data_IF_438978880739
#
_entry.id   IF_438978880739
#
_cell.length_a   1.000
_cell.length_b   1.000
_cell.length_c   1.000
_cell.angle_alpha   90.00
_cell.angle_beta   90.00
_cell.angle_gamma   90.00
#
_symmetry.space_group_name_H-M   'P 1'
#
loop_
_entity.id
_entity.type
_entity.pdbx_description
1 polymer ?
#
# COMPACT_ATOMS: atom_id res chain seq x y z
N UNK A 1 55.66 -11.23 1.81
CA UNK A 1 55.89 -12.20 0.41
C UNK A 1 55.08 -10.82 -0.88
N UNK A 2 56.17 -9.78 -0.69
CA UNK A 2 56.14 -9.42 -1.84
C UNK A 2 57.36 -8.54 -2.29
N UNK A 3 57.65 -8.98 -3.66
CA UNK A 3 59.31 -8.96 -4.58
C UNK A 3 59.68 -7.50 -3.76
N UNK A 4 61.01 -7.44 -3.95
CA UNK A 4 61.15 -5.54 -3.81
C UNK A 4 61.54 -5.12 -5.43
N UNK A 5 60.99 -5.64 -6.34
CA UNK A 5 60.70 -4.75 -7.28
C UNK A 5 58.95 -4.43 -7.80
N UNK A 6 58.76 -3.64 -8.62
CA UNK A 6 57.22 -3.17 -8.90
C UNK A 6 57.01 -4.46 -9.56
N UNK A 7 57.15 -5.12 -10.34
CA UNK A 7 56.63 -6.27 -11.41
C UNK A 7 56.47 -7.31 -10.32
N UNK A 8 57.25 -8.10 -9.66
CA UNK A 8 56.05 -8.65 -8.49
C UNK A 8 55.26 -8.45 -7.57
N UNK A 9 55.21 -6.69 -7.49
CA UNK A 9 54.15 -6.35 -7.02
C UNK A 9 52.62 -6.79 -7.45
N UNK A 10 53.25 -6.23 -8.99
CA UNK A 10 51.80 -6.13 -9.87
C UNK A 10 51.54 -7.71 -10.26
N UNK A 11 52.28 -8.19 -10.74
CA UNK A 11 51.91 -9.93 -10.70
C UNK A 11 51.40 -10.72 -9.15
N UNK A 12 52.26 -10.14 -7.98
CA UNK A 12 50.79 -10.64 -7.05
C UNK A 12 49.67 -10.15 -7.07
N UNK A 13 49.75 -8.30 -7.31
CA UNK A 13 48.53 -7.59 -7.76
C UNK A 13 47.12 -8.11 -8.22
N UNK A 14 47.58 -8.99 -9.42
CA UNK A 14 47.23 -10.02 -10.39
C UNK A 14 46.40 -10.58 -9.78
N UNK A 15 47.10 -11.79 -9.17
CA UNK A 15 46.85 -13.22 -9.01
C UNK A 15 46.04 -13.30 -7.42
N UNK A 16 46.44 -11.97 -6.90
CA UNK A 16 45.29 -11.56 -5.97
C UNK A 16 43.54 -11.65 -6.49
N UNK A 17 43.98 -10.53 -7.80
CA UNK A 17 42.82 -10.19 -8.23
C UNK A 17 41.92 -11.13 -9.12
N UNK A 18 42.45 -12.06 -9.40
CA UNK A 18 42.10 -13.25 -10.09
C UNK A 18 41.72 -14.38 -9.42
N UNK A 19 42.15 -14.23 -8.55
CA UNK A 19 42.00 -15.22 -7.41
C UNK A 19 40.77 -14.96 -6.55
N UNK A 20 40.30 -13.95 -5.99
CA UNK A 20 39.53 -12.57 -5.63
C UNK A 20 38.61 -12.75 -6.10
N UNK A 21 38.80 -12.64 -7.99
CA UNK A 21 37.44 -12.09 -8.71
C UNK A 21 36.95 -13.50 -9.32
N UNK A 22 37.95 -14.79 -9.30
CA UNK A 22 37.10 -15.90 -9.06
C UNK A 22 35.69 -16.17 -7.73
N UNK A 23 36.49 -16.04 -6.77
CA UNK A 23 35.44 -16.53 -5.68
C UNK A 23 34.36 -15.38 -5.55
N UNK A 24 34.64 -14.32 -5.86
CA UNK A 24 33.36 -12.78 -5.91
C UNK A 24 32.10 -13.49 -6.98
N UNK A 25 33.17 -13.67 -7.84
CA UNK A 25 31.77 -14.17 -9.42
C UNK A 25 30.95 -15.39 -8.67
N UNK A 26 32.20 -16.54 -7.84
CA UNK A 26 30.99 -17.90 -7.33
C UNK A 26 29.68 -16.84 -6.56
N UNK A 27 30.67 -16.27 -5.54
CA UNK A 27 29.66 -15.79 -4.72
C UNK A 27 28.16 -14.84 -5.03
N UNK A 28 28.64 -13.84 -5.87
CA UNK A 28 27.70 -13.28 -6.66
C UNK A 28 26.39 -13.81 -7.84
N UNK A 29 26.91 -15.37 -8.32
CA UNK A 29 26.26 -16.10 -8.74
C UNK A 29 25.45 -16.87 -7.38
N UNK A 30 26.14 -17.19 -6.69
CA UNK A 30 25.59 -18.01 -5.10
C UNK A 30 24.36 -16.99 -4.70
N UNK A 31 24.65 -15.69 -4.25
CA UNK A 31 23.79 -14.37 -3.78
C UNK A 31 22.38 -14.29 -4.86
N UNK A 32 22.91 -14.00 -5.62
CA UNK A 32 21.82 -13.81 -6.93
C UNK A 32 20.89 -15.04 -7.21
N UNK A 33 21.14 -16.14 -7.69
CA UNK A 33 20.32 -17.20 -7.74
C UNK A 33 19.38 -17.37 -5.74
N UNK A 34 20.25 -16.99 -4.84
CA UNK A 34 19.53 -17.02 -3.49
C UNK A 34 18.25 -15.99 -3.63
N UNK A 35 18.37 -14.91 -3.88
CA UNK A 35 17.98 -14.18 -4.00
C UNK A 35 16.63 -13.85 -5.47
N UNK A 36 16.91 -14.47 -6.34
CA UNK A 36 16.44 -15.15 -7.14
C UNK A 36 14.86 -16.30 -6.95
N UNK A 37 15.58 -17.21 -6.15
CA UNK A 37 14.50 -18.17 -5.30
C UNK A 37 13.50 -17.20 -4.53
N UNK A 38 13.81 -17.01 -3.78
CA UNK A 38 13.37 -16.11 -2.73
C UNK A 38 12.59 -14.88 -3.03
N UNK A 39 12.98 -13.93 -3.90
CA UNK A 39 11.70 -13.76 -4.80
C UNK A 39 10.83 -14.63 -5.54
N UNK A 40 11.51 -15.62 -6.13
CA UNK A 40 10.23 -16.48 -7.38
C UNK A 40 9.21 -17.34 -6.00
N UNK A 41 9.76 -17.41 -4.74
CA UNK A 41 8.89 -18.22 -3.61
C UNK A 41 7.49 -17.25 -3.29
N UNK A 42 8.24 -15.80 -2.94
CA UNK A 42 6.90 -15.18 -2.78
C UNK A 42 6.16 -14.62 -3.69
N UNK A 43 6.97 -14.47 -5.28
CA UNK A 43 6.28 -14.17 -6.26
C UNK A 43 4.93 -14.82 -6.21
N UNK A 44 5.66 -16.47 -6.32
CA UNK A 44 4.14 -17.40 -6.39
C UNK A 44 3.56 -17.52 -5.23
N UNK A 45 3.66 -16.79 -3.82
CA UNK A 45 2.76 -16.52 -2.79
C UNK A 45 1.64 -15.63 -2.86
N UNK A 46 2.08 -14.58 -3.89
CA UNK A 46 1.05 -13.20 -4.38
C UNK A 46 0.09 -13.21 -5.23
N UNK A 47 0.18 -14.57 -5.83
CA UNK A 47 -0.59 -15.10 -7.19
C UNK A 47 -1.50 -16.15 -6.83
N UNK A 48 -1.46 -16.15 -5.57
CA UNK A 48 -2.61 -17.02 -5.23
C UNK A 48 -3.79 -16.04 -3.79
N UNK A 49 -3.31 -15.11 -3.04
CA UNK A 49 -3.92 -14.31 -2.19
C UNK A 49 -4.80 -13.92 -2.91
N UNK A 50 -5.84 -13.85 -2.65
CA UNK A 50 -7.39 -13.10 -3.33
C UNK A 50 -7.15 -11.46 -2.22
N UNK A 51 -7.04 -10.56 -3.06
CA UNK A 51 -6.95 -9.52 -1.89
C UNK A 51 -8.73 -9.39 -1.46
N UNK A 52 -9.09 -9.25 -0.31
CA UNK A 52 -10.51 -8.09 0.36
C UNK A 52 -10.77 -7.18 -0.58
N UNK A 53 -11.86 -6.95 -1.04
CA UNK A 53 -12.40 -6.02 -1.62
C UNK A 53 -13.43 -5.29 -0.84
N UNK A 54 -13.51 -3.53 -0.75
CA UNK A 54 -14.55 -2.95 -0.37
C UNK A 54 -15.11 -2.17 -1.51
N UNK A 55 -16.39 -2.19 -1.47
CA UNK A 55 -17.50 -1.49 -2.34
C UNK A 55 -18.42 -0.44 -1.67
N UNK A 56 -18.24 0.55 -2.28
CA UNK A 56 -18.87 1.49 -1.18
C UNK A 56 -20.01 1.71 -2.04
N UNK A 57 -20.28 1.44 -3.30
CA UNK A 57 -21.60 1.57 -3.62
C UNK A 57 -22.42 0.54 -3.22
N UNK A 58 -22.34 -0.63 -2.87
CA UNK A 58 -22.99 -1.68 -2.01
C UNK A 58 -23.04 -1.47 -0.60
N UNK A 59 -22.10 -0.75 -0.14
CA UNK A 59 -21.99 -0.68 1.33
C UNK A 59 -21.66 -2.01 1.97
N UNK A 60 -21.06 -2.86 1.44
CA UNK A 60 -20.12 -3.91 1.74
C UNK A 60 -18.37 -4.23 1.16
N UNK A 61 -18.19 -5.28 2.07
CA UNK A 61 -16.79 -6.40 1.85
C UNK A 61 -17.32 -7.51 1.54
N UNK A 62 -16.04 -7.94 0.82
CA UNK A 62 -15.69 -8.97 0.18
C UNK A 62 -14.80 -9.95 0.82
N UNK A 63 -14.54 -10.77 1.48
CA UNK A 63 -13.24 -11.45 2.26
C UNK A 63 -14.16 -12.88 1.78
N UNK A 64 -12.64 -13.56 1.56
CA UNK A 64 -12.68 -14.81 0.44
C UNK A 64 -11.52 -15.58 1.68
N UNK A 65 -12.26 -16.12 2.37
CA UNK A 65 -11.33 -17.36 3.65
C UNK A 65 -10.39 -18.20 2.71
N UNK A 66 -8.87 -18.64 3.46
CA UNK A 66 -8.15 -19.26 3.51
C UNK A 66 -9.19 -21.11 2.38
N UNK A 67 -9.29 -21.17 1.44
CA UNK A 67 -9.93 -22.48 0.83
C UNK A 67 -11.45 -22.92 0.89
N UNK A 68 -11.89 -21.37 0.97
CA UNK A 68 -12.94 -21.46 0.21
C UNK A 68 -13.12 -21.10 -1.22
N UNK A 69 -14.07 -21.75 -2.17
CA UNK A 69 -14.80 -21.75 -3.40
C UNK A 69 -15.27 -20.18 -3.59
N UNK A 70 -16.03 -19.72 -2.47
CA UNK A 70 -17.33 -18.75 -2.63
C UNK A 70 -16.68 -17.43 -1.72
N UNK A 71 -16.34 -16.35 -2.22
CA UNK A 71 -16.49 -15.37 -1.73
C UNK A 71 -18.15 -14.85 -0.78
N UNK A 72 -17.51 -14.21 0.71
CA UNK A 72 -18.26 -13.93 1.79
C UNK A 72 -18.71 -12.33 1.75
N UNK A 73 -20.09 -12.11 1.37
CA UNK A 73 -20.05 -10.52 0.98
C UNK A 73 -20.60 -10.14 2.57
N UNK A 74 -20.45 -9.15 3.21
CA UNK A 74 -20.62 -8.73 4.36
C UNK A 74 -21.36 -7.14 4.66
N UNK A 75 -21.96 -6.93 4.97
CA UNK A 75 -22.76 -5.52 5.46
C UNK A 75 -21.13 -4.54 6.12
N UNK A 76 -21.01 -3.34 5.28
CA UNK A 76 -19.91 -2.49 5.91
C UNK A 76 -20.44 -2.38 7.58
N UNK A 77 -21.58 -2.12 7.63
CA UNK A 77 -21.58 -1.56 9.44
C UNK A 77 -21.55 -2.75 10.20
N UNK A 78 -21.34 -3.85 9.99
CA UNK A 78 -21.18 -5.42 10.71
C UNK A 78 -19.66 -5.77 10.83
N UNK A 79 -18.94 -5.30 10.23
CA UNK A 79 -17.49 -4.90 10.13
C UNK A 79 -17.18 -4.22 11.33
N UNK A 80 -15.79 -5.32 11.89
CA UNK A 80 -15.19 -4.69 14.01
C UNK A 80 -13.83 -5.01 12.94
N UNK A 81 -13.27 -3.55 13.71
CA UNK A 81 -12.01 -3.66 13.53
C UNK A 81 -11.18 -3.55 14.22
N UNK A 82 -10.19 -3.52 14.84
CA UNK A 82 -9.02 -3.75 16.10
C UNK A 82 -7.89 -3.25 15.60
N UNK A 83 -7.15 -2.83 17.27
CA UNK A 83 -5.83 -2.64 16.73
C UNK A 83 -5.55 -3.18 17.76
N UNK A 84 -4.27 -4.55 17.71
CA UNK A 84 -3.48 -5.29 18.14
C UNK A 84 -1.96 -4.63 18.72
N UNK A 85 -1.73 -4.66 20.16
CA UNK A 85 -0.53 -4.35 20.69
C UNK A 85 0.40 -5.01 21.29
N UNK A 86 1.23 -6.21 20.75
CA UNK A 86 1.93 -6.73 21.41
C UNK A 86 3.39 -6.23 21.70
N UNK A 87 3.73 -6.65 23.19
CA UNK A 87 5.07 -6.05 23.72
C UNK A 87 5.71 -7.41 24.29
N UNK A 88 6.59 -7.70 23.51
CA UNK A 88 7.97 -8.62 24.25
C UNK A 88 9.01 -8.25 25.58
N UNK A 89 9.20 -8.44 26.29
CA UNK A 89 10.22 -8.09 26.83
C UNK A 89 11.85 -9.48 26.79
N UNK A 90 12.79 -8.62 25.92
CA UNK A 90 14.29 -9.66 26.30
C UNK A 90 15.18 -9.10 27.09
N UNK A 91 16.02 -10.05 27.04
CA UNK A 91 17.24 -9.38 27.72
C UNK A 91 17.91 -7.94 26.98
N UNK A 92 17.50 -7.99 25.75
CA UNK A 92 18.35 -7.19 24.45
C UNK A 92 17.20 -6.34 24.48
N UNK A 93 16.15 -6.10 25.29
CA UNK A 93 15.46 -5.02 25.19
C UNK A 93 13.86 -4.99 25.33
N UNK A 94 12.97 -4.53 25.16
CA UNK A 94 11.38 -4.57 24.83
C UNK A 94 11.18 -3.99 23.63
N UNK A 95 10.86 -4.92 23.19
CA UNK A 95 10.19 -5.04 21.26
C UNK A 95 8.88 -4.61 21.38
N UNK A 96 8.28 -3.55 21.01
CA UNK A 96 6.60 -3.61 20.69
C UNK A 96 6.25 -3.82 19.07
N UNK A 97 4.98 -4.70 19.13
CA UNK A 97 4.82 -4.36 17.78
C UNK A 97 3.32 -4.12 17.71
N UNK A 98 2.94 -4.08 16.33
CA UNK A 98 1.38 -2.93 16.51
C UNK A 98 1.10 -4.15 14.98
N UNK A 99 -0.69 -4.07 15.43
CA UNK A 99 -1.39 -5.07 14.26
C UNK A 99 -2.81 -4.24 14.12
N UNK A 100 -3.47 -3.96 12.55
CA UNK A 100 -4.49 -3.65 12.52
C UNK A 100 -5.38 -4.85 12.23
N UNK A 101 -6.69 -5.19 12.48
CA UNK A 101 -7.40 -6.55 11.89
C UNK A 101 -8.53 -5.52 11.98
N UNK A 102 -8.95 -6.84 10.39
CA UNK A 102 -10.68 -6.11 10.67
C UNK A 102 -11.31 -7.49 9.88
N UNK A 103 -12.39 -7.46 10.60
CA UNK A 103 -12.97 -8.85 10.09
C UNK A 103 -14.37 -8.84 10.77
N UNK A 104 -15.23 -10.01 11.24
CA UNK A 104 -16.19 -10.26 11.09
C UNK A 104 -16.79 -11.51 11.63
N UNK A 105 -17.96 -12.54 12.40
CA UNK A 105 -17.88 -13.41 13.04
C UNK A 105 -18.46 -13.81 12.00
N UNK A 106 -18.69 -15.22 11.66
CA UNK A 106 -19.53 -16.16 10.55
C UNK A 106 -19.42 -17.36 11.14
N UNK A 107 -20.45 -18.28 11.34
CA UNK A 107 -20.40 -19.34 11.85
C UNK A 107 -19.84 -19.74 13.43
N UNK A 108 -19.54 -18.70 13.99
CA UNK A 108 -18.99 -19.25 14.85
C UNK A 108 -17.31 -18.95 15.21
N UNK A 109 -16.97 -18.62 13.60
CA UNK A 109 -15.14 -18.35 13.34
C UNK A 109 -15.20 -16.88 13.14
N UNK A 110 -14.09 -16.25 13.22
CA UNK A 110 -13.58 -14.92 13.17
C UNK A 110 -12.82 -14.76 11.97
N UNK A 111 -13.86 -15.27 10.81
CA UNK A 111 -12.78 -14.51 9.10
C UNK A 111 -12.31 -13.13 9.81
N UNK A 112 -11.38 -12.84 9.63
CA UNK A 112 -9.80 -11.34 10.18
C UNK A 112 -9.43 -11.59 8.62
N UNK A 113 -8.61 -9.82 8.58
CA UNK A 113 -7.63 -9.47 7.88
C UNK A 113 -6.24 -8.80 8.42
N UNK A 114 -5.60 -9.43 8.40
CA UNK A 114 -4.59 -8.82 10.15
C UNK A 114 -3.20 -8.34 9.32
N UNK A 115 -2.69 -7.17 9.71
CA UNK A 115 -1.43 -6.60 9.15
C UNK A 115 -0.66 -5.97 9.96
N UNK A 116 0.75 -6.07 9.84
CA UNK A 116 1.93 -5.56 10.97
C UNK A 116 1.96 -3.84 10.49
N UNK A 117 1.68 -2.95 11.38
CA UNK A 117 1.59 -1.68 11.51
C UNK A 117 3.04 -1.44 12.69
N UNK A 118 3.91 -0.13 12.22
CA UNK A 118 4.52 0.43 12.69
C UNK A 118 4.15 1.29 14.07
N UNK A 119 2.82 1.34 14.46
CA UNK A 119 2.57 1.90 15.46
C UNK A 119 0.87 2.20 15.48
N UNK A 120 0.13 2.31 16.79
CA UNK A 120 -0.89 2.79 16.69
C UNK A 120 -1.70 3.42 15.91
N UNK A 121 -1.01 5.03 16.37
CA UNK A 121 -1.23 6.10 14.98
C UNK A 121 -0.69 5.66 13.64
N UNK A 122 -0.43 4.63 13.13
CA UNK A 122 -0.73 4.27 11.91
C UNK A 122 -1.62 3.57 11.51
N UNK A 123 -1.76 2.79 12.69
CA UNK A 123 -3.19 1.21 12.66
C UNK A 123 -4.34 2.45 12.26
N UNK A 124 -4.22 3.21 13.27
CA UNK A 124 -5.66 4.12 13.21
C UNK A 124 -6.24 4.79 11.63
N UNK A 125 -4.78 5.28 11.11
CA UNK A 125 -4.63 6.44 10.24
C UNK A 125 -5.06 5.16 9.29
N UNK A 126 -4.78 3.99 8.91
CA UNK A 126 -5.16 3.20 7.96
C UNK A 126 -6.87 2.76 8.22
N UNK A 127 -7.07 2.72 9.14
CA UNK A 127 -8.42 2.50 9.10
C UNK A 127 -9.70 3.77 9.09
N UNK A 128 -8.87 5.31 9.42
CA UNK A 128 -9.73 6.03 8.65
C UNK A 128 -9.69 6.70 7.38
N UNK A 129 -8.20 5.64 6.89
CA UNK A 129 -8.13 5.87 5.04
C UNK A 129 -9.49 4.93 4.81
N UNK A 130 -9.87 3.33 5.49
CA UNK A 130 -10.42 2.93 4.86
C UNK A 130 -12.24 3.24 5.00
N UNK A 131 -12.06 3.20 6.41
CA UNK A 131 -13.51 4.45 6.55
C UNK A 131 -13.46 6.09 5.78
N UNK A 132 -12.64 6.47 5.06
CA UNK A 132 -12.96 7.16 4.60
C UNK A 132 -13.07 7.83 3.25
N UNK A 133 -12.84 6.46 2.35
CA UNK A 133 -13.31 5.56 1.21
C UNK A 133 -14.62 5.43 1.50
N UNK A 134 -15.16 4.82 2.61
CA UNK A 134 -16.49 4.02 2.43
C UNK A 134 -17.38 4.60 2.82
N UNK A 135 -17.58 6.25 3.81
CA UNK A 135 -18.21 6.51 4.40
C UNK A 135 -18.25 8.39 3.69
N UNK A 136 -17.31 8.15 3.98
CA UNK A 136 -17.00 10.40 3.67
C UNK A 136 -16.23 10.21 1.65
N UNK A 137 -16.56 10.97 0.88
CA UNK A 137 -16.17 11.46 -0.36
C UNK A 137 -15.44 11.98 0.40
N UNK A 138 -13.83 11.36 0.94
CA UNK A 138 -12.85 12.64 1.48
C UNK A 138 -12.01 13.17 0.71
N UNK A 139 -11.92 12.32 -0.87
CA UNK A 139 -11.04 12.78 -1.68
C UNK A 139 -11.54 12.48 -3.19
N UNK A 140 -11.51 12.96 -4.31
CA UNK A 140 -11.59 12.12 -5.77
C UNK A 140 -10.26 11.27 -5.65
N UNK A 141 -10.77 10.55 -6.45
CA UNK A 141 -9.21 9.42 -6.41
C UNK A 141 -7.78 10.20 -6.93
N UNK A 142 -8.34 10.93 -8.08
CA UNK A 142 -7.37 11.67 -8.75
C UNK A 142 -6.25 12.60 -7.85
N UNK A 143 -7.08 13.30 -6.78
CA UNK A 143 -6.71 14.17 -5.68
C UNK A 143 -5.57 12.89 -5.06
N UNK A 144 -5.24 12.46 -4.67
CA UNK A 144 -4.90 10.93 -3.63
C UNK A 144 -3.60 10.41 -4.37
N UNK A 145 -3.92 10.21 -5.96
CA UNK A 145 -3.09 9.54 -6.69
C UNK A 145 -2.18 10.67 -7.45
N UNK A 146 -2.28 11.61 -7.45
CA UNK A 146 -1.93 12.90 -8.18
C UNK A 146 -1.41 14.12 -7.39
N UNK A 147 -1.28 14.28 -6.28
CA UNK A 147 -0.29 15.10 -5.24
C UNK A 147 -0.03 16.47 -6.03
N UNK A 148 0.80 16.17 -7.03
CA UNK A 148 1.83 16.93 -7.96
C UNK A 148 0.68 17.47 -9.09
N UNK A 149 -0.05 17.13 -8.93
CA UNK A 149 -1.06 17.52 -10.33
C UNK A 149 -0.18 17.20 -11.79
N UNK A 150 0.22 16.21 -11.91
CA UNK A 150 1.48 15.84 -12.92
C UNK A 150 0.29 14.40 -13.84
N UNK A 151 -0.67 14.57 -13.95
CA UNK A 151 -1.99 13.53 -14.36
C UNK A 151 -2.31 14.65 -15.69
N UNK A 152 -2.36 14.39 -16.62
CA UNK A 152 -3.52 15.53 -17.86
C UNK A 152 -4.59 14.56 -18.43
N UNK A 153 -5.55 14.94 -19.20
CA UNK A 153 -6.79 14.50 -19.10
C UNK A 153 -6.53 13.62 -19.98
N UNK A 154 -6.95 12.39 -20.31
CA UNK A 154 -6.84 11.81 -20.93
C UNK A 154 -5.46 10.16 -20.60
N UNK A 155 -4.62 10.76 -19.51
CA UNK A 155 -3.94 9.30 -19.04
C UNK A 155 -4.33 8.92 -17.92
N UNK A 156 -3.40 7.29 -18.09
CA UNK A 156 -4.20 6.48 -17.05
C UNK A 156 -3.92 6.79 -15.12
N UNK A 157 -4.82 6.14 -14.90
CA UNK A 157 -4.88 6.61 -13.60
C UNK A 157 -3.67 5.91 -12.54
N UNK A 158 -2.89 5.75 -12.98
CA UNK A 158 -1.55 4.86 -12.48
C UNK A 158 -0.22 6.03 -12.55
N UNK A 159 0.73 5.83 -11.68
CA UNK A 159 2.11 6.17 -12.18
C UNK A 159 2.38 5.54 -12.96
N UNK A 160 3.18 6.30 -14.20
CA UNK A 160 4.26 5.36 -15.19
C UNK A 160 4.82 6.44 -16.06
N UNK A 161 4.89 6.40 -16.83
CA UNK A 161 5.92 6.73 -18.41
C UNK A 161 5.10 8.33 -18.55
N UNK A 162 4.54 8.15 -18.83
CA UNK A 162 3.58 9.57 -19.07
C UNK A 162 3.60 10.48 -17.63
N UNK A 163 3.37 10.17 -16.16
CA UNK A 163 3.63 11.08 -15.22
C UNK A 163 5.32 11.71 -14.95
N UNK A 164 6.06 11.02 -15.68
CA UNK A 164 7.53 11.39 -15.99
C UNK A 164 7.71 12.22 -16.57
N UNK A 165 7.21 12.30 -18.25
CA UNK A 165 6.83 12.92 -19.70
C UNK A 165 6.50 14.64 -19.37
N UNK A 166 5.15 14.11 -18.46
CA UNK A 166 4.53 15.52 -18.31
C UNK A 166 5.52 16.12 -16.93
N UNK A 167 6.50 15.67 -16.20
CA UNK A 167 6.90 15.75 -15.49
C UNK A 167 8.03 16.98 -15.93
N UNK A 168 9.09 16.21 -17.04
CA UNK A 168 9.61 17.23 -18.16
C UNK A 168 9.20 17.92 -18.66
N UNK A 169 7.78 18.17 -19.24
CA UNK A 169 7.09 19.37 -19.98
C UNK A 169 6.67 19.92 -19.60
N UNK A 170 6.54 19.88 -17.74
CA UNK A 170 6.31 20.89 -17.04
C UNK A 170 7.38 21.75 -16.37
N UNK A 171 9.06 20.81 -16.26
CA UNK A 171 9.78 21.57 -16.31
C UNK A 171 10.49 22.58 -17.34
N UNK A 172 10.18 21.83 -18.47
CA UNK A 172 10.43 23.03 -19.74
C UNK A 172 9.93 23.95 -19.50
N UNK A 173 8.51 24.22 -19.44
CA UNK A 173 7.33 24.94 -19.26
C UNK A 173 7.69 26.05 -17.98
N UNK A 174 8.19 25.66 -17.03
CA UNK A 174 8.36 26.39 -15.80
C UNK A 174 10.05 27.02 -16.42
N UNK A 175 10.83 26.54 -16.81
CA UNK A 175 12.01 27.06 -17.56
C UNK A 175 11.41 28.15 -18.64
N UNK A 176 10.58 28.29 -19.30
CA UNK A 176 10.56 29.06 -20.35
C UNK A 176 9.49 30.52 -19.86
N UNK A 177 8.90 30.25 -18.53
CA UNK A 177 8.39 31.22 -17.89
C UNK A 177 9.47 31.69 -16.96
N UNK A 178 10.52 31.58 -16.98
CA UNK A 178 11.27 31.60 -15.67
C UNK A 178 10.82 31.67 -14.03
N UNK A 179 10.11 30.80 -13.98
CA UNK A 179 9.67 30.16 -12.98
C UNK A 179 10.84 29.14 -11.91
N UNK A 180 11.55 29.14 -12.84
CA UNK A 180 12.61 28.19 -12.21
C UNK A 180 13.93 28.49 -12.97
N UNK A 181 15.25 28.40 -12.21
CA UNK A 181 16.12 28.24 -12.98
C UNK A 181 16.91 27.45 -13.84
N UNK A 182 18.15 27.48 -14.69
CA UNK A 182 19.01 26.65 -15.82
C UNK A 182 19.29 25.58 -14.09
N UNK A 183 20.16 26.29 -13.40
CA UNK A 183 20.55 25.21 -12.24
C UNK A 183 19.53 24.46 -11.63
N UNK A 184 18.38 24.72 -11.06
CA UNK A 184 17.23 24.18 -10.62
C UNK A 184 16.88 22.91 -12.13
N UNK A 185 17.13 23.17 -13.51
CA UNK A 185 16.56 22.12 -14.34
C UNK A 185 17.88 21.20 -14.64
N UNK A 186 19.28 21.47 -14.65
CA UNK A 186 20.39 20.53 -13.88
C UNK A 186 20.22 19.75 -13.16
N UNK A 187 20.09 20.21 -12.00
CA UNK A 187 19.90 19.23 -10.74
C UNK A 187 18.86 18.04 -10.73
N UNK A 188 17.83 18.87 -11.48
CA UNK A 188 16.40 18.05 -12.32
C UNK A 188 16.89 16.87 -12.52
N UNK A 189 17.64 17.10 -13.83
CA UNK A 189 18.32 15.87 -14.44
C UNK A 189 19.20 15.05 -14.02
N UNK A 190 20.06 15.51 -12.78
CA UNK A 190 20.63 14.53 -12.34
C UNK A 190 20.09 13.82 -11.49
N UNK A 191 19.45 14.38 -10.81
CA UNK A 191 18.67 13.34 -9.94
C UNK A 191 17.99 12.26 -10.69
N UNK A 192 17.23 12.43 -11.83
CA UNK A 192 16.41 11.60 -12.33
C UNK A 192 17.54 10.71 -13.52
N UNK A 193 19.01 11.13 -13.14
CA UNK A 193 19.69 10.03 -14.10
C UNK A 193 20.44 9.27 -13.13
N UNK A 194 20.71 9.86 -11.72
CA UNK A 194 20.74 9.16 -10.19
C UNK A 194 19.82 7.80 -10.15
N UNK A 195 18.73 8.23 -10.54
CA UNK A 195 17.37 7.37 -9.97
C UNK A 195 17.30 6.33 -11.10
N UNK A 196 18.04 6.16 -11.99
CA UNK A 196 17.95 5.30 -13.18
C UNK A 196 17.17 5.70 -14.21
N UNK A 197 16.66 7.10 -14.82
CA UNK A 197 15.71 7.69 -15.24
C UNK A 197 14.80 7.41 -15.83
N UNK A 198 14.14 6.29 -16.68
CA UNK A 198 12.57 6.22 -17.35
C UNK A 198 12.40 4.87 -16.13
N UNK A 199 13.94 4.19 -16.13
CA UNK A 199 13.57 2.93 -15.81
C UNK A 199 12.49 2.27 -14.89
N UNK A 200 12.92 3.14 -13.55
CA UNK A 200 11.83 2.36 -12.53
C UNK A 200 9.95 3.08 -13.59
N UNK A 201 9.93 3.88 -14.03
CA UNK A 201 8.35 4.12 -14.38
C UNK A 201 8.16 3.04 -15.84
N UNK A 202 8.82 2.69 -16.56
CA UNK A 202 8.77 1.02 -17.19
C UNK A 202 8.71 -0.37 -16.23
N UNK A 203 9.27 -0.09 -14.98
CA UNK A 203 9.42 -1.51 -14.37
C UNK A 203 7.70 -1.24 -13.50
N UNK A 204 7.29 0.12 -13.31
CA UNK A 204 6.05 0.06 -12.51
C UNK A 204 4.92 -0.25 -13.98
N UNK A 205 4.90 0.09 -15.30
CA UNK A 205 4.22 0.14 -16.26
C UNK A 205 4.11 -1.71 -15.83
N UNK A 206 5.35 -2.31 -16.22
CA UNK A 206 5.20 -3.92 -16.52
C UNK A 206 4.61 -4.56 -15.33
N UNK A 207 5.26 -3.94 -14.11
CA UNK A 207 4.08 -4.98 -12.97
C UNK A 207 2.29 -4.42 -13.12
N UNK A 208 2.13 -3.59 -13.64
CA UNK A 208 0.64 -2.85 -13.50
C UNK A 208 -0.23 -3.96 -14.17
N UNK A 209 0.71 -3.63 -15.77
CA UNK A 209 0.31 -4.84 -16.84
C UNK A 209 0.45 -6.60 -16.20
N UNK A 210 1.40 -6.85 -15.62
CA UNK A 210 1.29 -8.14 -14.88
C UNK A 210 0.33 -8.50 -13.97
N UNK A 211 0.07 -7.21 -12.76
CA UNK A 211 -0.90 -7.36 -11.90
C UNK A 211 -2.30 -7.82 -12.74
N UNK A 212 -2.51 -6.71 -13.50
CA UNK A 212 -3.92 -6.81 -14.36
C UNK A 212 -3.78 -8.22 -15.76
N UNK A 213 -2.89 -8.44 -15.55
CA UNK A 213 -3.17 -10.39 -15.92
C UNK A 213 -3.15 -11.25 -15.28
N UNK A 214 -2.44 -11.45 -13.98
CA UNK A 214 -1.95 -12.09 -13.01
C UNK A 214 -3.88 -12.33 -12.05
N UNK A 215 -4.58 -10.69 -11.75
CA UNK A 215 -5.66 -10.57 -10.92
C UNK A 215 -6.83 -11.02 -11.53
N UNK A 216 -6.90 -10.95 -12.35
CA UNK A 216 -7.86 -11.34 -13.84
C UNK A 216 -8.12 -12.71 -14.05
N UNK A 217 -7.31 -13.82 -13.55
CA UNK A 217 -7.06 -15.22 -14.05
C UNK A 217 -7.41 -15.70 -12.42
N UNK A 218 -7.73 -15.40 -11.48
CA UNK A 218 -8.12 -15.87 -10.03
C UNK A 218 -9.24 -15.60 -9.35
N UNK A 219 -10.04 -14.33 -9.74
CA UNK A 219 -11.17 -14.16 -9.52
C UNK A 219 -12.55 -14.73 -9.60
N UNK A 220 -12.86 -15.07 -8.34
CA UNK A 220 -14.77 -16.05 -8.06
C UNK A 220 -15.65 -15.31 -9.06
N UNK A 221 -16.47 -15.78 -10.13
CA UNK A 221 -17.76 -15.28 -11.10
C UNK A 221 -18.50 -14.08 -10.26
N UNK A 222 -18.45 -15.07 -9.11
CA UNK A 222 -19.76 -14.15 -8.02
C UNK A 222 -18.62 -12.86 -7.62
N UNK A 223 -17.71 -12.78 -7.11
CA UNK A 223 -16.33 -11.63 -6.79
C UNK A 223 -16.61 -10.45 -8.16
N UNK A 224 -16.57 -11.11 -8.81
CA UNK A 224 -16.80 -10.14 -10.34
C UNK A 224 -17.70 -9.10 -10.69
N UNK A 225 -18.78 -9.83 -10.33
CA UNK A 225 -20.07 -9.87 -10.88
C UNK A 225 -20.24 -8.28 -9.82
N UNK A 226 -20.19 -8.60 -8.03
CA UNK A 226 -20.34 -8.10 -7.45
C UNK A 226 -19.13 -6.66 -7.64
N UNK A 227 -18.11 -6.79 -8.12
CA UNK A 227 -17.41 -5.56 -8.28
C UNK A 227 -17.31 -4.24 -9.65
N UNK A 228 -18.97 -5.08 -10.26
CA UNK A 228 -19.30 -4.05 -11.49
C UNK A 228 -19.97 -3.07 -10.42
N UNK A 229 -20.04 -1.48 -11.19
CA UNK A 229 -20.39 -0.67 -10.84
C UNK A 229 -22.12 -0.53 -10.85
N UNK A 230 -22.49 -0.19 -9.76
CA UNK A 230 -24.18 0.05 -9.74
C UNK A 230 -24.70 1.76 -10.10
N UNK A 231 -26.06 1.86 -10.77
CA UNK A 231 -26.54 3.05 -10.69
C UNK A 231 -26.27 3.74 -9.47
N UNK A 232 -26.31 5.45 -9.60
CA UNK A 232 -26.49 5.77 -8.30
C UNK A 232 -28.08 5.58 -7.53
N UNK A 233 -28.73 5.17 -8.34
CA UNK A 233 -30.55 4.86 -7.97
C UNK A 233 -30.32 3.73 -6.69
N UNK A 234 -29.19 2.54 -6.72
CA UNK A 234 -28.90 1.41 -6.24
C UNK A 234 -28.12 1.48 -5.40
N UNK A 235 -27.43 2.61 -5.00
CA UNK A 235 -26.45 3.15 -4.03
C UNK A 235 -27.33 2.88 -2.43
N UNK A 236 -26.23 2.13 -2.01
CA UNK A 236 -27.03 1.62 -0.48
C UNK A 236 -26.38 2.84 0.12
N UNK A 237 -27.64 3.31 1.34
CA UNK A 237 -27.39 4.24 2.19
C UNK A 237 -27.07 3.83 3.60
N UNK A 238 -26.42 4.64 4.77
CA UNK A 238 -26.31 4.40 6.04
C UNK A 238 -27.42 3.85 6.56
N UNK A 239 -27.11 2.99 7.31
CA UNK A 239 -28.69 2.69 8.24
C UNK A 239 -29.16 3.68 9.21
N UNK A 240 -30.40 3.93 9.34
CA UNK A 240 -30.99 5.02 10.23
C UNK A 240 -30.28 5.07 11.53
N UNK A 241 -30.18 3.79 11.85
CA UNK A 241 -29.23 3.29 13.65
C UNK A 241 -27.80 4.52 13.41
N UNK A 242 -26.79 4.16 12.45
CA UNK A 242 -25.85 4.45 12.10
C UNK A 242 -26.13 5.98 12.14
N UNK A 243 -26.87 6.67 11.34
CA UNK A 243 -27.01 7.99 11.38
C UNK A 243 -27.29 8.74 12.34
N UNK A 244 -28.17 8.03 13.41
CA UNK A 244 -28.88 8.79 14.25
C UNK A 244 -27.40 8.29 15.49
N UNK A 245 -27.04 7.14 15.90
CA UNK A 245 -25.26 7.14 17.06
C UNK A 245 -24.88 8.20 16.49
N UNK A 246 -24.41 8.45 15.02
CA UNK A 246 -22.82 9.29 14.89
C UNK A 246 -23.40 10.89 14.73
N UNK A 247 -25.06 11.27 14.91
CA UNK A 247 -25.28 12.20 15.43
C UNK A 247 -25.33 12.80 16.87
N UNK A 248 -25.57 11.81 17.41
CA UNK A 248 -25.25 11.50 19.13
C UNK A 248 -23.96 11.91 19.50
N UNK A 249 -23.41 11.28 18.90
CA UNK A 249 -21.65 11.33 19.05
C UNK A 249 -20.83 12.72 18.56
N UNK A 250 -21.48 13.24 17.73
CA UNK A 250 -21.13 14.41 16.83
C UNK A 250 -21.75 15.43 17.70
N UNK A 251 -22.73 15.63 18.44
CA UNK A 251 -23.38 16.43 19.50
C UNK A 251 -23.16 16.37 20.96
N UNK A 252 -22.38 14.69 21.26
CA UNK A 252 -21.86 15.07 22.54
C UNK A 252 -20.08 15.53 22.52
N UNK A 253 -19.69 15.73 21.48
CA UNK A 253 -18.11 16.00 20.90
C UNK A 253 -18.14 17.63 20.97
N UNK A 254 -19.15 17.76 20.43
CA UNK A 254 -19.20 19.46 20.33
C UNK A 254 -19.87 20.22 22.09
N UNK A 255 -20.10 19.25 22.66
CA UNK A 255 -21.02 20.11 23.98
C UNK A 255 -19.59 19.58 25.03
N UNK A 256 -18.85 18.88 24.47
CA UNK A 256 -18.19 18.24 25.51
C UNK A 256 -16.63 18.23 24.88
N UNK A 257 -15.86 19.12 24.43
CA UNK A 257 -14.39 19.06 23.29
C UNK A 257 -13.75 18.02 24.06
N UNK A 258 -13.19 18.33 25.28
CA UNK A 258 -12.46 17.67 26.09
C UNK A 258 -12.10 16.13 26.08
N UNK A 259 -13.67 15.93 26.31
CA UNK A 259 -14.22 15.01 26.87
C UNK A 259 -13.90 13.25 25.98
N UNK A 260 -12.62 12.47 26.43
CA UNK A 260 -12.08 11.48 25.63
C UNK A 260 -13.18 10.52 24.68
N UNK A 261 -12.09 10.40 23.93
CA UNK A 261 -13.21 9.63 22.36
C UNK A 261 -14.20 8.46 23.04
N UNK A 262 -13.19 7.44 23.69
CA UNK A 262 -14.04 6.21 24.07
C UNK A 262 -14.94 6.41 25.29
N UNK A 263 -15.00 7.49 25.91
CA UNK A 263 -15.86 7.95 26.74
C UNK A 263 -17.23 8.17 26.27
N UNK A 264 -17.13 9.22 25.09
CA UNK A 264 -17.92 9.79 24.55
C UNK A 264 -19.21 8.59 23.59
N UNK A 265 -18.15 7.75 23.32
CA UNK A 265 -19.13 6.71 22.37
C UNK A 265 -19.61 5.52 23.42
N UNK A 266 -18.88 5.01 24.76
CA UNK A 266 -19.52 4.59 25.49
C UNK A 266 -20.60 4.98 26.20
N UNK A 267 -20.77 6.57 26.52
CA UNK A 267 -21.95 7.11 26.36
C UNK A 267 -23.37 7.16 26.03
N UNK A 268 -22.89 6.73 24.35
CA UNK A 268 -24.23 6.93 23.48
C UNK A 268 -24.63 5.45 23.29
N UNK A 269 -23.83 4.36 23.18
CA UNK A 269 -23.83 3.07 23.53
C UNK A 269 -24.86 2.23 24.62
N UNK A 270 -24.58 3.75 25.96
CA UNK A 270 -25.21 2.87 26.96
C UNK A 270 -26.41 3.54 26.74
N UNK A 271 -26.91 4.61 26.43
CA UNK A 271 -28.21 5.16 26.19
C UNK A 271 -28.92 5.04 25.29
N UNK A 272 -28.36 3.95 24.72
CA UNK A 272 -29.23 3.06 23.68
C UNK A 272 -29.51 1.40 23.87
N UNK A 273 -28.96 0.90 25.15
CA UNK A 273 -29.52 -0.23 25.75
C UNK A 273 -30.68 0.07 26.77
#
# INVERSE_FOLDING_TARGET
>A
MLGDTFQDGWESAKGIFLVSGHYAFIAWFFFSTMFFLIWLYHHNLFTKVIPTRFNRQRREVCFMPDGATEPLFVPWESLSAWVVQAQGATQYGVTRQYGMGMGFEHEGELVRVEFQCGSVQLAISNWEAVRGYMEYELNDLSTLQDPLGLQEPGDPPHEGLHTFRNARAGLHRRLREKEVGRIYAFFWYVYHVMTLWTLPNHLVEWEIKRIAKVGRRALPPAMQAWSEPLPAEQWAKPSSELLRLSAKVKALIKRYPRKPITEVYAEVYRSER
#
